data_IF_798425069869
#
_entry.id   IF_798425069869
#
_cell.length_a   1.000
_cell.length_b   1.000
_cell.length_c   1.000
_cell.angle_alpha   90.00
_cell.angle_beta   90.00
_cell.angle_gamma   90.00
#
_symmetry.space_group_name_H-M   'P 1'
#
loop_
_entity.id
_entity.type
_entity.pdbx_description
1 polymer ?
#
# COMPACT_ATOMS: atom_id res chain seq x y z
N UNK A 1 6.64 -12.85 45.82
CA UNK A 1 7.58 -12.19 44.84
C UNK A 1 6.53 -10.96 44.49
N UNK A 2 6.72 -9.91 44.44
CA UNK A 2 5.49 -8.79 44.13
C UNK A 2 6.03 -8.70 42.36
N UNK A 3 5.25 -9.07 41.81
CA UNK A 3 5.19 -8.93 40.39
C UNK A 3 5.12 -7.69 40.27
N UNK A 4 5.88 -7.09 39.21
CA UNK A 4 6.29 -5.72 38.68
C UNK A 4 5.05 -4.76 38.68
N UNK A 5 4.93 -3.83 38.82
CA UNK A 5 4.36 -2.68 39.09
C UNK A 5 3.19 -2.68 37.68
N UNK A 6 1.95 -2.37 37.48
CA UNK A 6 1.36 -2.20 36.54
C UNK A 6 1.61 -0.78 35.51
N UNK A 7 2.70 -0.50 36.22
CA UNK A 7 3.55 0.93 35.84
C UNK A 7 4.53 0.47 34.86
N UNK A 8 5.60 -0.26 35.24
CA UNK A 8 6.92 -0.88 34.60
C UNK A 8 6.27 -1.81 33.56
N UNK A 9 5.19 -2.59 34.06
CA UNK A 9 4.63 -3.68 32.41
C UNK A 9 4.66 -2.53 31.38
N UNK A 10 3.94 -1.33 31.88
CA UNK A 10 3.48 -0.53 30.55
C UNK A 10 4.42 0.10 30.25
N UNK A 11 5.42 0.63 30.51
CA UNK A 11 6.75 1.29 29.99
C UNK A 11 7.44 -0.13 29.43
N UNK A 12 7.70 -1.04 29.93
CA UNK A 12 7.98 -2.02 28.85
C UNK A 12 7.28 -2.68 27.65
N UNK A 13 6.15 -2.71 27.43
CA UNK A 13 5.24 -2.93 26.47
C UNK A 13 5.38 -1.56 25.75
N UNK A 14 5.50 -0.07 25.93
CA UNK A 14 5.76 0.97 25.20
C UNK A 14 7.25 0.79 24.52
N UNK A 15 8.17 0.63 25.50
CA UNK A 15 9.45 0.47 24.56
C UNK A 15 9.12 -0.65 23.77
N UNK A 16 8.44 -1.96 24.30
CA UNK A 16 8.92 -2.63 23.20
C UNK A 16 8.28 -2.51 21.33
N UNK A 17 7.16 -1.84 21.76
CA UNK A 17 6.52 -1.32 20.33
C UNK A 17 6.98 -0.63 19.51
N UNK A 18 7.49 0.75 20.80
CA UNK A 18 8.66 1.87 19.79
C UNK A 18 9.68 0.45 19.27
N UNK A 19 10.75 -0.24 19.60
CA UNK A 19 11.68 -0.80 18.66
C UNK A 19 11.29 -1.86 17.97
N UNK A 20 9.75 -2.16 17.86
CA UNK A 20 9.24 -2.99 16.89
C UNK A 20 9.08 -1.88 15.60
N UNK A 21 8.50 -0.51 15.54
CA UNK A 21 8.28 -0.19 14.63
C UNK A 21 9.77 0.91 13.75
N UNK A 22 11.04 0.90 14.71
CA UNK A 22 11.90 1.35 14.53
C UNK A 22 12.52 -0.18 13.48
N UNK A 23 12.27 -1.17 13.80
CA UNK A 23 12.93 -2.34 13.66
C UNK A 23 12.10 -2.10 11.89
N UNK A 24 11.16 -2.31 11.96
CA UNK A 24 10.71 -2.33 10.65
C UNK A 24 10.60 -0.84 9.40
N UNK A 25 11.10 0.21 10.18
CA UNK A 25 11.79 1.49 9.30
C UNK A 25 12.85 1.44 8.91
N UNK A 26 13.79 0.94 9.63
CA UNK A 26 15.34 0.57 9.15
C UNK A 26 14.81 -1.11 8.10
N UNK A 27 14.13 -2.13 8.35
CA UNK A 27 14.02 -2.64 6.98
C UNK A 27 13.60 -1.69 6.01
N UNK A 28 12.35 -1.32 6.03
CA UNK A 28 11.95 -0.49 4.58
C UNK A 28 13.03 0.19 4.11
N UNK A 29 13.92 1.32 5.26
CA UNK A 29 14.91 2.02 4.70
C UNK A 29 16.03 1.14 3.48
N UNK A 30 16.14 0.06 3.84
CA UNK A 30 17.55 -0.81 3.85
C UNK A 30 16.45 -1.50 1.98
N UNK A 31 15.50 -2.28 2.45
CA UNK A 31 14.52 -2.54 1.04
C UNK A 31 14.97 -1.20 -0.06
N UNK A 32 14.46 -0.42 0.13
CA UNK A 32 14.17 1.15 -0.76
C UNK A 32 16.14 1.09 -1.32
N UNK A 33 16.98 1.20 0.14
CA UNK A 33 18.46 1.11 -0.48
C UNK A 33 18.60 0.25 -1.58
N UNK A 34 18.31 -1.13 -2.08
CA UNK A 34 18.62 -2.25 -3.06
C UNK A 34 17.61 -1.62 -3.87
N UNK A 35 16.57 -1.53 -4.02
CA UNK A 35 15.84 -0.72 -5.44
C UNK A 35 16.41 0.08 -6.01
N UNK A 36 16.85 1.39 -4.90
CA UNK A 36 17.69 2.15 -5.80
C UNK A 36 18.88 2.14 -6.23
N UNK A 37 18.88 1.21 -6.12
CA UNK A 37 21.07 0.64 -6.86
C UNK A 37 20.43 -0.38 -7.33
N UNK A 38 18.91 -0.79 -8.09
CA UNK A 38 18.45 -1.47 -8.96
C UNK A 38 18.80 -2.72 -8.51
N UNK A 39 19.29 -3.60 -7.26
CA UNK A 39 19.49 -4.73 -7.10
C UNK A 39 17.93 -5.09 -6.56
N UNK A 40 17.08 -5.41 -7.18
CA UNK A 40 15.53 -6.00 -7.45
C UNK A 40 15.55 -7.13 -6.38
N UNK A 41 16.28 -8.54 -6.98
CA UNK A 41 16.49 -9.87 -6.53
C UNK A 41 16.29 -9.54 -4.47
N UNK A 42 17.83 -8.68 -4.50
CA UNK A 42 17.47 -8.65 -3.20
C UNK A 42 16.69 -7.85 -2.41
N UNK A 43 16.09 -6.83 -3.12
CA UNK A 43 15.30 -6.14 -2.03
C UNK A 43 13.71 -6.99 -2.13
N UNK A 44 13.71 -7.83 -2.86
CA UNK A 44 12.25 -8.60 -3.15
C UNK A 44 12.56 -9.95 -2.05
N UNK A 45 13.84 -10.47 -1.63
CA UNK A 45 14.24 -11.47 -0.55
C UNK A 45 14.04 -10.54 1.07
N UNK A 46 14.38 -8.99 0.96
CA UNK A 46 14.40 -8.65 1.91
C UNK A 46 12.94 -8.47 2.52
N UNK A 47 12.25 -8.11 1.03
CA UNK A 47 10.74 -7.39 1.30
C UNK A 47 10.01 -8.59 2.07
N UNK A 48 9.73 -10.14 1.30
CA UNK A 48 9.65 -11.27 2.23
C UNK A 48 9.65 -11.03 3.70
N UNK A 49 11.01 -11.02 3.89
CA UNK A 49 11.90 -11.77 5.19
C UNK A 49 11.02 -10.56 5.85
N UNK A 50 11.34 -9.13 5.41
CA UNK A 50 10.20 -8.17 6.29
C UNK A 50 8.57 -8.50 7.02
N UNK A 51 7.95 -8.77 5.57
CA UNK A 51 6.40 -9.28 5.72
C UNK A 51 6.31 -10.57 6.65
N UNK A 52 7.43 -11.28 6.87
CA UNK A 52 6.98 -12.43 7.17
C UNK A 52 7.80 -12.56 9.01
N UNK A 53 8.56 -11.41 9.21
CA UNK A 53 9.28 -11.33 10.51
C UNK A 53 8.16 -9.90 11.11
N UNK A 54 7.66 -9.14 10.80
CA UNK A 54 7.42 -8.03 11.35
C UNK A 54 6.04 -8.27 11.79
N UNK A 55 5.15 -7.37 12.93
CA UNK A 55 4.10 -7.46 13.11
C UNK A 55 3.40 -6.75 11.90
N UNK A 56 1.68 -7.50 11.54
CA UNK A 56 1.25 -7.40 10.40
C UNK A 56 0.90 -5.79 10.39
N UNK A 57 0.75 -5.49 11.97
CA UNK A 57 0.51 -3.51 12.02
C UNK A 57 1.31 -2.57 11.51
N UNK A 58 3.04 -3.28 10.99
CA UNK A 58 3.86 -2.53 10.85
C UNK A 58 4.28 -3.13 9.24
N UNK A 59 3.60 -3.86 8.36
CA UNK A 59 3.95 -4.72 7.15
C UNK A 59 3.49 -3.94 6.03
N UNK A 60 2.61 -3.06 6.20
CA UNK A 60 1.56 -1.74 5.27
C UNK A 60 2.79 -1.29 4.11
N UNK A 61 4.04 -0.82 4.35
CA UNK A 61 4.96 -0.45 3.55
C UNK A 61 6.14 -1.44 2.49
N UNK A 62 5.56 -2.79 3.01
CA UNK A 62 6.25 -3.79 2.20
C UNK A 62 5.55 -4.44 1.45
N UNK A 63 4.30 -4.75 1.67
CA UNK A 63 3.30 -5.19 0.90
C UNK A 63 3.11 -3.96 -0.20
N UNK A 64 3.02 -2.72 -0.23
CA UNK A 64 3.04 -1.69 -0.86
C UNK A 64 4.13 -1.71 -1.78
N UNK A 65 5.21 -1.83 -1.29
CA UNK A 65 6.13 -2.07 -2.40
C UNK A 65 6.32 -3.55 -3.47
N UNK A 66 5.38 -4.48 -2.61
CA UNK A 66 5.46 -5.63 -3.34
C UNK A 66 4.04 -5.65 -4.28
N UNK A 67 3.46 -4.94 -4.11
CA UNK A 67 2.00 -4.14 -5.03
C UNK A 67 2.46 -3.48 -5.97
N UNK A 68 3.30 -2.78 -6.07
CA UNK A 68 3.99 -1.58 -6.84
C UNK A 68 4.68 -2.94 -7.69
N UNK A 69 6.05 -3.67 -7.86
CA UNK A 69 6.68 -4.28 -8.05
C UNK A 69 6.04 -5.65 -8.90
N UNK A 70 4.48 -6.66 -8.32
CA UNK A 70 4.14 -7.18 -8.96
C UNK A 70 3.46 -6.04 -10.12
N UNK A 71 2.93 -4.77 -9.82
CA UNK A 71 2.08 -3.96 -11.29
C UNK A 71 2.93 -3.82 -12.34
N UNK A 72 4.16 -3.29 -11.92
CA UNK A 72 4.91 -2.27 -12.99
C UNK A 72 5.87 -3.63 -13.68
N UNK A 73 6.77 -4.16 -12.47
CA UNK A 73 8.04 -5.17 -13.41
C UNK A 73 7.29 -6.36 -13.95
N UNK A 74 6.78 -7.49 -12.85
CA UNK A 74 6.23 -8.76 -13.21
C UNK A 74 5.35 -8.62 -13.95
N UNK A 75 4.24 -7.56 -14.21
CA UNK A 75 2.81 -7.71 -14.62
C UNK A 75 2.21 -8.63 -14.20
N UNK A 76 2.25 -9.41 -13.18
CA UNK A 76 1.20 -10.32 -12.54
C UNK A 76 0.07 -9.17 -11.30
N UNK A 77 -0.86 -9.01 -12.33
CA UNK A 77 -1.79 -7.85 -11.46
C UNK A 77 -2.97 -8.86 -10.52
N UNK A 78 -2.79 -9.90 -10.57
CA UNK A 78 -3.88 -10.70 -9.38
C UNK A 78 -2.79 -10.83 -8.07
N UNK A 79 -1.42 -11.13 -7.95
CA UNK A 79 -0.67 -11.26 -7.02
C UNK A 79 -0.25 -9.19 -6.68
N UNK A 80 -0.52 -8.50 -8.02
CA UNK A 80 -0.83 -7.00 -7.12
C UNK A 80 -2.18 -6.32 -6.38
N UNK A 81 -3.04 -7.03 -6.94
CA UNK A 81 -3.91 -6.51 -6.18
C UNK A 81 -4.14 -6.96 -4.99
N UNK A 82 -3.39 -8.59 -4.83
CA UNK A 82 -3.66 -9.20 -3.11
C UNK A 82 -2.24 -8.84 -2.56
N UNK A 83 -1.53 -7.84 -2.51
CA UNK A 83 -0.39 -7.27 -2.06
C UNK A 83 -1.02 -6.02 -1.73
N UNK A 84 -1.64 -5.24 -2.38
CA UNK A 84 -2.28 -4.25 -2.23
C UNK A 84 -3.85 -4.22 -1.07
N UNK A 85 -4.11 -5.08 -1.13
CA UNK A 85 -4.99 -5.62 -0.26
C UNK A 85 -4.85 -5.72 0.99
N UNK A 86 -3.64 -6.77 1.23
CA UNK A 86 -2.69 -6.52 2.15
C UNK A 86 -2.44 -5.35 3.14
N UNK A 87 -1.68 -4.69 1.86
CA UNK A 87 -1.38 -3.75 2.45
C UNK A 87 -2.77 -2.13 3.50
N UNK A 88 -3.95 -2.51 2.53
CA UNK A 88 -4.43 -1.95 3.26
C UNK A 88 -5.36 -2.54 4.77
N UNK A 89 -5.51 -3.70 4.85
CA UNK A 89 -5.68 -4.58 5.95
C UNK A 89 -4.18 -3.72 7.03
N UNK A 90 -3.25 -4.03 6.41
CA UNK A 90 -2.27 -3.66 7.92
C UNK A 90 -2.40 -2.50 8.03
N UNK A 91 -2.65 -1.47 7.37
CA UNK A 91 -2.20 0.22 7.41
C UNK A 91 -3.64 0.75 8.10
N UNK A 92 -4.66 -0.18 8.28
CA UNK A 92 -6.12 0.22 9.25
C UNK A 92 -5.61 -0.46 10.59
N UNK A 93 -4.78 -1.25 10.60
CA UNK A 93 -4.50 -1.63 12.16
C UNK A 93 -3.13 -0.61 12.86
N UNK A 94 -2.51 0.29 11.58
CA UNK A 94 -1.89 1.35 12.60
C UNK A 94 -1.54 2.40 11.61
N UNK A 95 -2.15 3.47 11.91
CA UNK A 95 -2.17 4.55 11.35
C UNK A 95 -0.93 5.41 11.77
N UNK A 96 -0.36 5.11 12.36
CA UNK A 96 1.44 5.60 12.55
C UNK A 96 2.01 5.75 10.98
N UNK A 97 1.44 4.80 10.32
CA UNK A 97 2.44 4.54 9.15
C UNK A 97 2.18 4.69 7.75
N UNK A 98 0.89 5.98 7.97
CA UNK A 98 0.28 7.01 6.74
C UNK A 98 1.50 7.39 6.04
N UNK A 99 2.48 8.34 6.79
CA UNK A 99 3.46 8.85 6.52
C UNK A 99 4.28 7.96 5.81
N UNK A 100 4.51 6.92 6.16
CA UNK A 100 5.57 6.10 4.95
C UNK A 100 5.33 5.01 4.26
N UNK A 101 3.94 4.53 4.40
CA UNK A 101 2.79 3.67 3.01
C UNK A 101 2.40 4.69 2.24
N UNK A 102 1.59 5.80 2.76
CA UNK A 102 1.13 6.73 2.10
C UNK A 102 -0.14 6.13 1.19
N UNK A 103 -1.34 6.33 2.10
CA UNK A 103 -2.71 5.67 1.32
C UNK A 103 -2.66 5.45 0.24
N UNK A 104 -3.03 6.77 -0.65
CA UNK A 104 -3.15 6.95 -1.68
C UNK A 104 -2.31 6.38 -2.76
N UNK A 105 -1.44 5.80 -2.69
CA UNK A 105 -0.57 4.88 -3.58
C UNK A 105 -1.02 3.45 -3.38
N UNK A 106 -1.93 2.84 -2.37
CA UNK A 106 -2.29 1.66 -2.06
C UNK A 106 -3.66 1.73 -2.92
N UNK A 107 -4.28 2.57 -3.09
CA UNK A 107 -5.77 2.68 -3.23
C UNK A 107 -5.88 2.86 -4.86
N UNK A 108 -4.95 3.94 -5.20
CA UNK A 108 -4.46 4.10 -6.23
C UNK A 108 -3.96 2.34 -7.37
N UNK A 109 -3.02 1.70 -6.76
CA UNK A 109 -2.14 0.43 -6.98
C UNK A 109 -3.44 -0.63 -7.26
N UNK A 110 -4.15 -0.57 -6.07
CA UNK A 110 -5.27 -1.87 -6.18
C UNK A 110 -6.20 -1.61 -7.54
N UNK A 111 -6.65 -0.24 -7.09
CA UNK A 111 -7.70 0.31 -8.25
C UNK A 111 -7.15 0.06 -9.62
N UNK A 112 -6.03 -0.20 -10.79
CA UNK A 112 -4.77 0.43 -11.58
C UNK A 112 -5.03 -1.37 -11.55
N UNK A 113 -4.42 -2.57 -10.33
CA UNK A 113 -4.53 -3.77 -10.91
C UNK A 113 -5.93 -4.08 -11.31
N UNK A 114 -6.91 -3.99 -10.31
CA UNK A 114 -8.53 -4.24 -10.34
C UNK A 114 -9.10 -4.24 -12.07
N UNK A 115 -8.92 -2.98 -12.52
CA UNK A 115 -8.83 -2.48 -13.99
C UNK A 115 -8.12 -3.00 -15.26
N UNK A 116 -7.29 -3.58 -14.69
CA UNK A 116 -6.10 -4.51 -15.19
C UNK A 116 -6.94 -5.63 -15.49
N UNK A 117 -7.48 -6.65 -14.38
CA UNK A 117 -7.98 -7.74 -14.43
C UNK A 117 -9.54 -7.85 -14.90
N UNK A 118 -9.99 -6.42 -15.36
CA UNK A 118 -11.16 -6.87 -16.03
C UNK A 118 -12.04 -7.00 -14.59
N UNK A 119 -11.88 -6.59 -13.36
CA UNK A 119 -12.78 -6.44 -12.17
C UNK A 119 -13.26 -5.20 -11.83
N UNK A 120 -14.43 -4.26 -12.51
CA UNK A 120 -14.62 -3.28 -12.64
C UNK A 120 -15.00 -2.93 -11.04
N UNK A 121 -16.30 -3.37 -10.59
CA UNK A 121 -16.72 -3.19 -8.90
C UNK A 121 -15.93 -3.30 -8.23
N UNK A 122 -14.80 -4.20 -8.13
CA UNK A 122 -13.31 -3.88 -7.05
C UNK A 122 -12.55 -2.48 -7.28
N UNK A 123 -12.26 -2.57 -9.00
CA UNK A 123 -11.82 -1.12 -9.31
C UNK A 123 -12.47 -0.11 -8.81
N UNK A 124 -13.90 0.03 -8.88
CA UNK A 124 -14.45 1.57 -8.56
C UNK A 124 -14.81 1.77 -7.55
N UNK A 125 -14.59 0.49 -6.14
CA UNK A 125 -14.40 0.42 -5.00
C UNK A 125 -12.82 1.27 -4.47
N UNK A 126 -11.85 1.20 -4.96
CA UNK A 126 -10.63 1.59 -4.61
C UNK A 126 -10.26 2.49 -5.03
N UNK A 127 -10.66 2.77 -6.24
CA UNK A 127 -10.92 4.16 -7.08
C UNK A 127 -11.49 5.54 -6.35
N UNK A 128 -12.83 5.30 -5.81
CA UNK A 128 -13.93 5.66 -5.20
C UNK A 128 -12.57 6.41 -3.56
N UNK A 129 -12.38 5.17 -2.87
CA UNK A 129 -11.56 5.15 -1.65
C UNK A 129 -10.12 6.43 -2.02
N UNK A 130 -9.55 5.97 -3.33
CA UNK A 130 -8.44 7.04 -3.61
C UNK A 130 -9.19 8.41 -4.05
N UNK A 131 -9.90 8.80 -4.74
CA UNK A 131 -10.78 10.35 -5.23
C UNK A 131 -10.78 10.65 -3.78
N UNK A 132 -11.27 10.02 -2.87
CA UNK A 132 -11.90 10.85 -1.25
C UNK A 132 -10.27 11.17 -0.74
N UNK A 133 -9.76 10.42 -0.58
CA UNK A 133 -8.27 10.58 -0.26
C UNK A 133 -7.45 12.00 -0.82
N UNK A 134 -7.44 11.98 -2.19
CA UNK A 134 -6.81 12.88 -3.17
C UNK A 134 -7.75 13.57 -3.05
N UNK A 135 -8.77 13.96 -2.58
CA UNK A 135 -9.62 15.21 -3.04
C UNK A 135 -8.96 15.65 -1.84
N UNK A 136 -8.75 15.48 -0.29
CA UNK A 136 -8.14 15.66 0.81
C UNK A 136 -6.64 16.12 0.81
N UNK A 137 -6.04 15.70 0.24
CA UNK A 137 -4.42 16.01 -0.04
C UNK A 137 -4.26 17.41 -0.60
N UNK A 138 -5.35 17.57 -1.97
CA UNK A 138 -5.09 18.30 -3.05
C UNK A 138 -5.47 19.92 -2.34
N UNK A 139 -6.04 19.83 -1.47
CA UNK A 139 -6.41 21.22 -0.85
C UNK A 139 -4.79 21.77 0.06
N UNK A 140 -4.16 20.61 -0.04
CA UNK A 140 -2.57 21.13 0.25
C UNK A 140 -1.66 21.64 -0.70
N UNK A 141 -1.57 23.23 -0.55
CA UNK A 141 -0.49 23.95 -2.08
C UNK A 141 0.80 22.78 -2.17
N UNK A 142 1.42 22.32 -0.84
CA UNK A 142 2.59 22.12 -1.01
C UNK A 142 2.86 20.49 -1.64
N UNK A 143 1.43 19.48 -1.41
CA UNK A 143 1.38 18.36 -2.39
C UNK A 143 0.96 18.52 -3.77
N UNK A 144 0.90 19.53 -4.59
CA UNK A 144 0.07 19.70 -5.63
C UNK A 144 1.42 19.01 -6.77
N UNK A 145 2.61 19.09 -6.84
CA UNK A 145 3.52 18.33 -7.53
C UNK A 145 3.59 16.95 -6.93
N UNK A 146 3.15 16.78 -6.26
CA UNK A 146 3.25 15.22 -5.45
C UNK A 146 2.01 14.34 -6.20
N UNK A 147 1.26 15.46 -6.05
CA UNK A 147 -0.13 14.58 -6.90
C UNK A 147 -0.03 14.62 -8.26
N UNK A 148 0.24 15.15 -9.07
CA UNK A 148 0.68 15.22 -10.55
C UNK A 148 1.16 13.98 -11.34
N UNK A 149 1.85 13.07 -10.45
CA UNK A 149 2.20 11.66 -10.98
C UNK A 149 0.88 11.60 -11.26
N UNK A 150 0.04 10.95 -10.39
CA UNK A 150 -1.68 10.55 -10.83
C UNK A 150 -2.20 10.61 -12.24
N UNK A 151 -1.94 12.17 -12.35
CA UNK A 151 -2.88 12.07 -13.64
C UNK A 151 -3.19 11.72 -14.79
N UNK A 152 -1.93 10.68 -15.80
CA UNK A 152 -1.96 10.11 -16.38
C UNK A 152 -2.83 8.54 -16.18
N UNK A 153 -2.96 8.19 -14.87
CA UNK A 153 -3.01 7.02 -14.76
C UNK A 153 -4.93 7.08 -14.09
N UNK A 154 -5.09 8.19 -13.72
CA UNK A 154 -6.72 8.69 -13.01
C UNK A 154 -7.23 8.08 -14.18
N UNK A 155 -7.02 9.15 -15.31
CA UNK A 155 -7.62 8.88 -16.84
C UNK A 155 -7.44 7.41 -17.22
N UNK A 156 -6.52 6.93 -17.56
CA UNK A 156 -6.19 5.55 -17.48
C UNK A 156 -7.52 4.32 -16.81
N UNK A 157 -7.69 4.91 -15.54
CA UNK A 157 -8.20 3.80 -14.65
C UNK A 157 -9.77 4.39 -14.94
N UNK A 158 -10.16 5.65 -15.04
CA UNK A 158 -11.86 6.06 -15.41
C UNK A 158 -12.16 5.53 -16.86
N UNK A 159 -11.19 5.91 -17.63
CA UNK A 159 -11.53 4.86 -19.97
C UNK A 159 -11.48 3.24 -19.22
N UNK A 160 -10.98 2.54 -18.25
CA UNK A 160 -10.87 1.73 -18.33
C UNK A 160 -12.34 1.02 -17.49
N UNK A 161 -12.67 1.51 -16.71
CA UNK A 161 -13.83 1.29 -15.73
C UNK A 161 -15.18 1.63 -16.54
N UNK A 162 -15.13 2.54 -17.56
CA UNK A 162 -16.04 3.12 -18.35
C UNK A 162 -16.29 1.71 -19.62
N UNK A 163 -14.93 1.52 -19.97
CA UNK A 163 -15.33 0.52 -21.28
C UNK A 163 -15.61 -0.67 -20.57
N UNK A 164 -14.94 -1.60 -19.44
CA UNK A 164 -15.49 -2.80 -18.71
C UNK A 164 -16.98 -2.64 -18.13
N UNK A 165 -17.64 -1.40 -18.10
CA UNK A 165 -19.07 -1.28 -17.85
C UNK A 165 -19.92 -1.45 -18.87
N UNK A 166 -19.57 -0.55 -19.75
CA UNK A 166 -20.09 -1.00 -21.67
C UNK A 166 -20.17 -2.42 -21.74
N UNK A 167 -19.20 -2.84 -21.43
CA UNK A 167 -19.03 -4.20 -22.39
C UNK A 167 -19.76 -5.04 -21.39
N UNK A 168 -20.07 -4.99 -20.27
CA UNK A 168 -20.88 -5.94 -19.15
C UNK A 168 -22.33 -5.78 -19.24
N UNK A 169 -22.92 -4.89 -19.95
CA UNK A 169 -24.20 -4.26 -20.59
C UNK A 169 -24.39 -4.85 -21.72
N UNK A 170 -23.73 -5.34 -22.77
CA UNK A 170 -24.10 -5.89 -23.66
C UNK A 170 -24.57 -7.11 -23.53
N UNK A 171 -23.21 -7.90 -22.88
CA UNK A 171 -23.50 -9.55 -22.41
C UNK A 171 -24.55 -9.99 -22.06
N UNK A 172 -25.53 -8.67 -21.26
CA UNK A 172 -27.52 -9.03 -20.64
C UNK A 172 -28.44 -9.30 -21.18
N UNK A 173 -27.61 -8.34 -22.56
CA UNK A 173 -29.45 -7.60 -23.74
C UNK A 173 -29.36 -8.57 -24.20
#
# INVERSE_FOLDING_TARGET
MKLFSPLIRLLFNILARFFESFRALRMYNEVKRFEKTKKYEIAHELRHKAINSVDRKYAAPFWRQEGFDYLYRVKDYSKSLAAFENAIEALELSPMFYGVCNPLDIYFGAATASVAMGLPQKGQKYFMEFKRLFSVVSKDADLQKYLQRYSEGIQWIEEGLLKLSSDKKKEVG
#
